data_IF_872571890885
#
_entry.id   IF_872571890885
#
_cell.length_a   1.000
_cell.length_b   1.000
_cell.length_c   1.000
_cell.angle_alpha   90.00
_cell.angle_beta   90.00
_cell.angle_gamma   90.00
#
_symmetry.space_group_name_H-M   'P 1'
#
loop_
_entity.id
_entity.type
_entity.pdbx_description
1 polymer ?
#
# COMPACT_ATOMS: atom_id res chain seq x y z
N UNK A 1 7.75 -2.72 -14.53
CA UNK A 1 6.64 -1.60 -13.91
C UNK A 1 6.01 -2.15 -15.51
N UNK A 2 5.05 -3.27 -15.29
CA UNK A 2 3.68 -3.52 -16.90
C UNK A 2 2.73 -2.45 -16.61
N UNK A 3 2.40 -1.77 -15.30
CA UNK A 3 1.00 -1.12 -14.96
C UNK A 3 1.05 -0.30 -16.49
N UNK A 4 2.43 1.00 -16.55
CA UNK A 4 2.08 1.80 -17.50
C UNK A 4 1.77 1.31 -18.93
N UNK A 5 2.30 0.13 -19.27
CA UNK A 5 2.57 -0.78 -20.58
C UNK A 5 0.82 -1.26 -20.91
N UNK A 6 0.07 -1.32 -19.28
CA UNK A 6 -0.49 -2.24 -19.32
C UNK A 6 -2.40 -0.91 -20.26
N UNK A 7 -1.82 -0.12 -19.04
CA UNK A 7 -3.07 1.26 -19.14
C UNK A 7 -2.71 2.16 -20.65
N UNK A 8 -1.79 1.95 -21.37
CA UNK A 8 -1.03 2.08 -23.02
C UNK A 8 -1.68 1.26 -23.73
N UNK A 9 -2.07 -0.40 -23.47
CA UNK A 9 -2.64 -1.51 -24.01
C UNK A 9 -4.38 -1.26 -23.68
N UNK A 10 -4.73 -0.92 -22.73
CA UNK A 10 -5.46 -0.92 -22.91
C UNK A 10 -6.54 0.39 -23.44
N UNK A 11 -6.07 1.87 -23.25
CA UNK A 11 -6.44 3.06 -23.37
C UNK A 11 -6.46 2.83 -24.95
N UNK A 12 -4.84 1.76 -26.11
CA UNK A 12 -5.30 2.43 -27.52
C UNK A 12 -6.31 0.77 -27.93
N UNK A 13 -6.59 0.08 -27.41
CA UNK A 13 -7.70 -1.25 -27.62
C UNK A 13 -9.15 -0.33 -27.51
N UNK A 14 -9.46 -0.13 -26.68
CA UNK A 14 -10.76 1.03 -26.46
C UNK A 14 -10.99 1.53 -27.41
N UNK A 15 -10.03 2.61 -27.10
CA UNK A 15 -10.21 4.64 -28.24
C UNK A 15 -9.40 3.72 -29.57
N UNK A 16 -8.51 3.19 -29.74
CA UNK A 16 -8.09 2.52 -31.24
C UNK A 16 -9.35 1.99 -31.65
N UNK A 17 -9.58 0.95 -31.21
CA UNK A 17 -11.08 -0.21 -31.54
C UNK A 17 -12.19 0.65 -32.18
N UNK A 18 -12.46 1.36 -31.07
CA UNK A 18 -13.67 2.66 -31.63
C UNK A 18 -13.09 3.93 -33.00
N UNK A 19 -12.22 4.43 -32.56
CA UNK A 19 -12.22 5.06 -34.07
C UNK A 19 -11.97 4.12 -35.36
N UNK A 20 -10.91 3.04 -35.26
CA UNK A 20 -11.12 2.21 -36.41
C UNK A 20 -12.48 1.80 -37.08
N UNK A 21 -13.32 1.94 -36.00
CA UNK A 21 -14.80 1.50 -36.26
C UNK A 21 -15.46 2.79 -37.12
N UNK A 22 -14.95 3.98 -37.12
CA UNK A 22 -14.98 5.37 -37.65
C UNK A 22 -15.39 6.03 -36.15
N UNK A 23 -15.87 5.56 -35.39
CA UNK A 23 -16.18 7.15 -33.90
C UNK A 23 -15.42 7.89 -33.97
N UNK A 24 -16.85 8.88 -33.23
CA UNK A 24 -15.72 9.90 -33.26
C UNK A 24 -15.57 10.32 -31.70
N UNK A 25 -14.39 10.06 -31.03
CA UNK A 25 -13.76 9.73 -30.21
C UNK A 25 -14.03 11.55 -29.06
N UNK A 26 -14.60 12.22 -29.75
CA UNK A 26 -14.70 13.21 -29.04
C UNK A 26 -16.57 13.57 -28.21
N UNK A 27 -17.41 12.61 -29.07
CA UNK A 27 -18.50 12.08 -28.61
C UNK A 27 -18.56 11.25 -27.18
N UNK A 28 -17.44 10.60 -26.84
CA UNK A 28 -17.01 10.31 -25.55
C UNK A 28 -17.32 11.10 -24.83
N UNK A 29 -16.39 11.95 -25.01
CA UNK A 29 -16.23 12.81 -23.73
C UNK A 29 -17.65 13.60 -23.48
N UNK A 30 -17.96 13.20 -22.68
CA UNK A 30 -19.52 13.85 -21.80
C UNK A 30 -19.57 14.28 -20.53
N UNK A 31 -18.93 15.43 -19.89
CA UNK A 31 -18.73 16.47 -18.75
C UNK A 31 -19.91 15.27 -17.70
N UNK A 32 -20.95 15.90 -18.07
CA UNK A 32 -21.97 15.14 -17.32
C UNK A 32 -22.38 14.27 -17.12
N UNK A 33 -21.93 12.86 -18.06
CA UNK A 33 -21.80 11.70 -18.02
C UNK A 33 -20.73 11.16 -17.07
N UNK A 34 -19.56 11.57 -17.03
CA UNK A 34 -18.35 11.67 -16.06
C UNK A 34 -18.37 12.07 -14.77
N UNK A 35 -19.77 13.25 -14.73
CA UNK A 35 -19.63 13.85 -13.37
C UNK A 35 -20.73 12.50 -12.58
N UNK A 36 -21.82 12.16 -13.33
CA UNK A 36 -22.72 10.78 -12.77
C UNK A 36 -21.84 10.21 -12.50
N UNK A 37 -20.79 9.24 -13.33
CA UNK A 37 -20.22 7.62 -12.96
C UNK A 37 -19.18 8.41 -11.89
N UNK A 38 -18.51 9.16 -11.86
CA UNK A 38 -17.12 9.55 -10.90
C UNK A 38 -18.23 10.47 -9.87
N UNK A 39 -19.16 10.86 -9.45
CA UNK A 39 -19.52 11.43 -8.67
C UNK A 39 -21.04 10.29 -7.51
N UNK A 40 -21.17 9.12 -8.34
CA UNK A 40 -21.77 8.06 -7.63
C UNK A 40 -20.57 7.31 -7.47
N UNK A 41 -19.80 7.09 -7.70
CA UNK A 41 -18.54 6.60 -7.37
C UNK A 41 -17.59 7.18 -6.11
N UNK A 42 -17.40 8.42 -6.11
CA UNK A 42 -17.07 8.80 -5.05
C UNK A 42 -18.40 8.65 -4.14
N UNK A 43 -19.30 9.22 -4.21
CA UNK A 43 -20.34 8.85 -3.17
C UNK A 43 -20.69 7.57 -2.26
N UNK A 44 -20.61 6.75 -2.97
CA UNK A 44 -20.58 5.30 -3.13
C UNK A 44 -18.84 4.76 -1.83
N UNK A 45 -17.98 5.08 -2.64
CA UNK A 45 -16.55 5.27 -1.74
C UNK A 45 -17.02 5.84 -0.41
N UNK A 46 -17.70 7.01 -0.31
CA UNK A 46 -17.72 7.47 1.17
C UNK A 46 -18.72 7.14 1.99
N UNK A 47 -19.64 6.56 1.68
CA UNK A 47 -20.74 5.94 2.17
C UNK A 47 -20.25 4.02 2.35
N UNK A 48 -19.34 3.87 1.77
CA UNK A 48 -19.06 1.98 2.10
C UNK A 48 -17.96 1.91 3.01
N UNK A 49 -17.26 2.97 3.59
CA UNK A 49 -15.76 3.26 4.28
C UNK A 49 -16.20 3.81 5.71
N UNK A 50 -15.38 3.69 6.66
CA UNK A 50 -15.22 4.30 7.57
C UNK A 50 -13.85 5.63 7.36
N UNK A 51 -13.32 6.90 8.20
CA UNK A 51 -12.93 7.72 8.01
C UNK A 51 -11.28 7.18 7.98
N UNK A 52 -10.67 5.88 8.74
CA UNK A 52 -9.65 5.71 8.53
C UNK A 52 -9.34 5.02 7.20
N UNK A 53 -10.30 4.45 6.69
CA UNK A 53 -9.89 3.60 5.81
C UNK A 53 -10.28 4.64 4.76
N UNK A 54 -10.61 5.71 4.08
CA UNK A 54 -10.96 6.86 3.00
C UNK A 54 -9.56 7.32 3.69
N UNK A 55 -8.66 8.06 4.63
CA UNK A 55 -7.76 8.71 4.48
C UNK A 55 -6.60 7.56 4.39
N UNK A 56 -6.49 6.36 4.34
CA UNK A 56 -5.37 5.14 4.14
C UNK A 56 -5.61 5.07 2.98
N UNK A 57 -6.53 4.85 2.00
CA UNK A 57 -6.63 5.18 0.69
C UNK A 57 -6.16 6.15 0.12
N UNK A 58 -6.68 7.22 0.62
CA UNK A 58 -6.08 8.50 -0.37
C UNK A 58 -4.16 8.80 0.13
N UNK A 59 -4.03 8.16 0.96
CA UNK A 59 -2.50 8.41 1.27
C UNK A 59 -1.95 7.40 0.38
N UNK A 60 -2.00 6.21 0.20
CA UNK A 60 -1.84 5.17 -0.52
C UNK A 60 -1.31 5.50 -1.92
N UNK A 61 -2.82 6.10 -2.39
CA UNK A 61 -2.92 7.09 -3.97
C UNK A 61 -1.59 7.11 -4.92
N UNK A 62 -0.70 7.71 -3.73
CA UNK A 62 0.60 8.49 -4.82
C UNK A 62 1.83 7.52 -4.81
N UNK A 63 1.48 6.22 -3.89
CA UNK A 63 3.04 4.95 -3.86
C UNK A 63 2.29 4.09 -5.20
N UNK A 64 1.27 4.40 -5.80
CA UNK A 64 1.14 3.33 -6.53
C UNK A 64 2.28 4.14 -8.18
N UNK A 65 2.47 5.06 -8.07
CA UNK A 65 3.21 6.03 -8.92
C UNK A 65 4.98 5.72 -8.74
N UNK A 66 5.20 5.00 -7.92
CA UNK A 66 6.50 4.70 -7.22
C UNK A 66 6.72 3.13 -7.13
N UNK A 67 7.94 3.21 -7.63
CA UNK A 67 8.86 1.28 -7.70
C UNK A 67 8.65 1.07 -6.51
N UNK A 68 8.70 -0.43 -6.35
CA UNK A 68 9.08 -1.42 -4.98
C UNK A 68 10.68 -0.32 -4.70
N UNK A 69 10.17 -0.27 -3.11
CA UNK A 69 11.37 0.19 -2.35
C UNK A 69 12.17 -1.03 -2.35
N UNK A 70 11.62 -2.62 -1.86
CA UNK A 70 12.21 -3.58 -1.98
C UNK A 70 12.92 -4.08 -2.86
N UNK A 71 14.07 -3.83 -2.86
CA UNK A 71 15.33 -4.50 -3.65
C UNK A 71 16.27 -5.42 -2.75
N UNK A 72 17.00 -6.65 -3.64
CA UNK A 72 17.63 -7.06 -3.54
C UNK A 72 19.44 -6.94 -2.22
N UNK A 73 19.51 -5.39 -3.02
CA UNK A 73 19.90 -4.44 -2.22
C UNK A 73 19.43 -4.11 -0.12
N UNK A 74 18.89 -3.86 -0.34
CA UNK A 74 17.55 -3.56 1.13
C UNK A 74 17.82 -4.98 2.00
N UNK A 75 17.24 -6.30 1.43
CA UNK A 75 17.44 -7.57 1.71
C UNK A 75 18.76 -7.67 2.55
N UNK A 76 19.35 -7.78 1.61
CA UNK A 76 21.21 -7.80 1.95
C UNK A 76 21.36 -7.08 2.98
N UNK A 77 21.17 -5.63 3.13
CA UNK A 77 21.39 -4.88 4.32
C UNK A 77 20.85 -5.24 5.48
N UNK A 78 19.60 -5.63 5.17
CA UNK A 78 18.54 -6.02 6.81
C UNK A 78 18.76 -7.43 7.25
N UNK A 79 19.64 -7.99 6.04
CA UNK A 79 20.22 -9.59 6.82
C UNK A 79 22.00 -9.25 7.52
N UNK A 80 22.55 -8.46 6.62
CA UNK A 80 23.75 -7.55 7.46
C UNK A 80 23.73 -6.94 8.55
N UNK A 81 22.53 -6.40 9.19
CA UNK A 81 21.90 -5.66 10.34
C UNK A 81 22.28 -6.55 11.53
N UNK A 82 20.92 -6.93 11.01
CA UNK A 82 20.95 -8.52 12.33
C UNK A 82 21.84 -9.45 12.38
N UNK A 83 22.31 -9.18 11.39
CA UNK A 83 24.15 -10.58 11.60
C UNK A 83 24.56 -9.75 12.31
N UNK A 84 24.92 -8.62 12.54
CA UNK A 84 26.14 -7.64 13.07
C UNK A 84 25.41 -7.48 14.68
N UNK A 85 24.11 -7.22 15.31
CA UNK A 85 23.17 -7.51 16.23
C UNK A 85 23.85 -8.73 17.06
N UNK A 86 22.90 -9.31 16.13
CA UNK A 86 22.92 -10.66 16.78
C UNK A 86 24.27 -11.56 17.05
N UNK A 87 25.08 -11.07 16.12
CA UNK A 87 26.58 -11.79 16.24
C UNK A 87 27.34 -10.92 17.54
N UNK A 88 26.82 -9.74 17.99
CA UNK A 88 26.95 -8.75 19.09
C UNK A 88 26.96 -9.27 20.80
N UNK A 89 25.35 -9.34 20.28
CA UNK A 89 24.51 -10.11 21.17
C UNK A 89 25.46 -11.93 21.86
N UNK A 90 25.39 -12.23 20.86
CA UNK A 90 26.36 -13.66 21.12
C UNK A 90 28.17 -13.10 21.95
N UNK A 91 28.34 -12.16 21.21
CA UNK A 91 29.70 -12.19 22.02
C UNK A 91 29.96 -11.24 23.13
N UNK A 92 29.22 -10.68 23.32
CA UNK A 92 29.31 -9.10 24.36
C UNK A 92 28.21 -9.28 25.87
N UNK A 93 27.08 -10.84 25.03
CA UNK A 93 25.68 -10.72 25.94
C UNK A 93 24.30 -10.17 25.33
N UNK A 94 23.15 -10.35 25.72
CA UNK A 94 21.89 -9.63 25.45
C UNK A 94 22.09 -7.93 25.45
N UNK A 95 22.54 -7.83 26.86
CA UNK A 95 22.66 -6.41 27.84
C UNK A 95 23.75 -5.34 26.86
N UNK A 96 23.99 -5.73 25.70
CA UNK A 96 25.58 -5.38 24.97
C UNK A 96 24.64 -4.27 23.92
N UNK A 97 23.44 -4.65 23.27
CA UNK A 97 22.76 -4.12 22.48
C UNK A 97 21.59 -2.99 23.37
N UNK A 98 21.61 -2.99 24.02
CA UNK A 98 20.64 -1.94 24.91
C UNK A 98 20.59 -0.36 24.20
N UNK A 99 21.78 -0.10 24.50
CA UNK A 99 21.59 1.38 24.08
C UNK A 99 21.51 1.50 22.22
N UNK A 100 22.35 0.09 21.62
CA UNK A 100 21.48 0.60 20.46
C UNK A 100 20.35 0.21 19.80
N UNK A 101 19.59 -0.30 20.73
CA UNK A 101 17.79 -0.68 20.62
C UNK A 101 16.64 0.68 21.21
N UNK A 102 17.89 1.00 22.15
CA UNK A 102 16.74 2.13 22.72
C UNK A 102 17.06 3.76 22.20
N UNK A 103 18.33 3.71 20.94
CA UNK A 103 18.38 5.04 20.29
C UNK A 103 19.45 4.58 19.25
N UNK A 104 18.13 3.92 18.09
CA UNK A 104 18.99 3.08 17.02
C UNK A 104 19.38 4.62 15.99
N UNK A 105 18.96 5.83 15.98
CA UNK A 105 19.48 6.60 15.52
C UNK A 105 20.96 7.21 16.03
N UNK A 106 21.46 6.58 17.17
CA UNK A 106 23.07 7.28 17.91
C UNK A 106 23.35 6.00 17.49
N UNK A 107 22.83 4.52 16.80
CA UNK A 107 23.99 3.39 17.29
C UNK A 107 24.75 3.44 16.19
N UNK A 108 25.89 3.06 16.02
CA UNK A 108 26.84 2.58 15.62
C UNK A 108 26.92 2.07 14.53
N UNK A 109 25.81 0.90 14.79
CA UNK A 109 25.82 -0.50 14.15
C UNK A 109 24.33 0.07 13.10
N UNK A 110 23.41 0.62 13.17
CA UNK A 110 21.90 1.16 12.92
C UNK A 110 22.91 2.14 11.54
N UNK A 111 23.57 2.78 11.95
CA UNK A 111 24.47 3.98 11.30
C UNK A 111 24.75 3.46 10.17
N UNK A 112 25.45 2.45 9.75
CA UNK A 112 25.67 2.05 8.52
C UNK A 112 24.73 1.29 7.94
N UNK A 113 23.58 1.42 8.12
CA UNK A 113 22.63 1.33 7.09
C UNK A 113 21.48 2.20 6.80
N UNK A 114 21.60 3.02 6.38
CA UNK A 114 21.11 4.39 6.41
C UNK A 114 19.70 4.04 5.53
N UNK A 115 19.47 3.19 4.65
CA UNK A 115 18.40 2.72 4.38
C UNK A 115 17.08 1.72 4.74
N UNK A 116 17.60 1.30 5.94
CA UNK A 116 16.76 0.34 6.91
C UNK A 116 16.41 1.54 7.95
N UNK A 117 17.41 2.35 8.37
CA UNK A 117 16.95 3.58 9.56
C UNK A 117 16.05 4.30 8.97
N UNK A 118 16.02 4.70 8.01
CA UNK A 118 14.58 5.39 6.80
C UNK A 118 14.20 5.15 6.83
N UNK A 119 13.69 3.25 7.31
CA UNK A 119 12.19 2.82 7.39
C UNK A 119 11.85 2.66 9.01
N UNK A 120 11.11 3.80 9.69
CA UNK A 120 10.51 3.75 11.11
C UNK A 120 9.70 2.78 11.40
N UNK A 121 8.87 1.84 10.13
CA UNK A 121 8.16 1.01 10.51
C UNK A 121 9.42 -0.21 11.09
N UNK A 122 10.22 -0.72 10.12
CA UNK A 122 11.02 -2.22 10.59
C UNK A 122 11.90 -1.40 11.04
N UNK A 123 12.45 -0.43 11.80
CA UNK A 123 13.27 -0.17 13.05
C UNK A 123 12.51 -0.79 14.14
N UNK A 124 11.63 0.28 14.20
CA UNK A 124 10.73 0.03 15.75
C UNK A 124 10.50 -1.06 15.99
N UNK A 125 9.90 -2.02 14.93
CA UNK A 125 9.70 -3.65 14.91
C UNK A 125 10.23 -4.23 15.77
N UNK A 126 11.86 -4.00 14.91
CA UNK A 126 12.95 -4.81 15.37
C UNK A 126 13.37 -4.57 16.35
N UNK A 127 13.31 -3.61 17.34
CA UNK A 127 14.05 -2.76 18.26
C UNK A 127 13.13 -3.14 19.46
N UNK A 128 11.40 -3.28 19.01
CA UNK A 128 10.65 -3.64 20.45
C UNK A 128 10.98 -4.91 20.52
N UNK A 129 10.85 -5.79 19.82
CA UNK A 129 11.28 -7.18 19.87
C UNK A 129 12.37 -7.66 20.76
N UNK A 130 13.41 -6.56 20.30
CA UNK A 130 15.05 -6.62 20.96
C UNK A 130 15.44 -5.95 22.14
N UNK A 131 13.92 -5.17 22.39
CA UNK A 131 13.76 -4.53 23.34
C UNK A 131 13.12 -5.33 24.82
N UNK A 132 12.59 -6.37 24.09
CA UNK A 132 11.76 -7.32 24.92
C UNK A 132 12.67 -8.37 25.56
N UNK A 133 13.58 -9.00 24.41
CA UNK A 133 14.59 -9.85 24.60
C UNK A 133 15.72 -9.58 25.88
N UNK A 134 16.12 -8.16 25.55
CA UNK A 134 16.95 -7.89 26.42
C UNK A 134 16.00 -7.45 28.02
N UNK A 135 14.70 -7.14 28.31
CA UNK A 135 13.89 -7.16 29.53
C UNK A 135 13.81 -7.94 30.04
N UNK A 136 14.09 -9.25 29.43
CA UNK A 136 14.06 -10.35 30.20
C UNK A 136 13.26 -11.42 30.62
N UNK A 137 11.84 -10.86 30.29
CA UNK A 137 10.66 -11.41 30.37
C UNK A 137 9.74 -12.25 29.23
N UNK A 138 10.25 -12.85 28.53
CA UNK A 138 9.39 -13.64 27.89
C UNK A 138 9.89 -14.98 27.13
N UNK A 139 9.53 -15.79 27.21
CA UNK A 139 9.79 -17.02 26.31
C UNK A 139 10.08 -16.75 24.92
N UNK A 140 10.90 -17.83 24.12
CA UNK A 140 11.10 -17.63 23.00
C UNK A 140 9.40 -17.87 22.13
N UNK A 141 7.94 -18.97 21.92
CA UNK A 141 7.42 -19.12 21.48
C UNK A 141 6.23 -17.91 21.69
N UNK A 142 6.09 -17.28 22.81
CA UNK A 142 5.55 -16.24 23.05
C UNK A 142 5.63 -14.77 22.34
N UNK A 143 7.09 -14.78 21.69
CA UNK A 143 8.02 -13.50 21.16
C UNK A 143 7.47 -14.11 19.85
N UNK A 144 7.76 -14.91 19.07
CA UNK A 144 7.32 -15.65 17.65
C UNK A 144 5.85 -15.29 17.46
N UNK A 145 4.70 -15.73 18.54
CA UNK A 145 3.75 -15.48 18.25
C UNK A 145 2.90 -13.51 18.10
N UNK A 146 3.77 -13.24 18.78
CA UNK A 146 3.61 -11.98 18.90
C UNK A 146 4.08 -11.23 17.83
N UNK A 147 5.13 -11.43 17.37
CA UNK A 147 5.74 -11.20 15.88
C UNK A 147 4.52 -11.94 15.14
N UNK A 148 4.30 -13.06 14.67
CA UNK A 148 3.31 -13.24 13.54
C UNK A 148 2.22 -12.83 13.83
N UNK A 149 1.27 -12.50 15.33
CA UNK A 149 -0.06 -11.38 15.18
C UNK A 149 0.46 -10.67 14.39
N UNK A 150 1.72 -9.70 14.84
CA UNK A 150 1.74 -8.30 14.65
C UNK A 150 1.75 -8.03 12.98
N UNK A 151 2.71 -9.27 12.57
CA UNK A 151 2.71 -9.31 10.99
C UNK A 151 1.80 -8.97 10.24
N UNK A 152 0.70 -10.31 10.92
CA UNK A 152 -0.61 -10.52 10.26
C UNK A 152 -1.96 -9.58 10.33
N UNK A 153 -1.51 -8.49 11.73
CA UNK A 153 -2.36 -7.16 11.76
C UNK A 153 -1.87 -5.96 10.76
N UNK A 154 -0.53 -5.82 10.79
CA UNK A 154 0.00 -4.92 9.62
C UNK A 154 0.00 -5.36 8.19
N UNK A 155 -0.07 -6.66 7.79
CA UNK A 155 -0.56 -6.88 6.69
C UNK A 155 -2.17 -6.19 6.34
N UNK A 156 -3.03 -7.56 7.32
CA UNK A 156 -4.19 -6.53 7.16
C UNK A 156 -5.07 -5.43 6.83
N UNK A 157 -3.84 -4.37 7.83
CA UNK A 157 -5.08 -2.86 7.82
C UNK A 157 -3.92 -2.31 6.30
N UNK A 158 -2.51 -2.93 5.63
CA UNK A 158 -1.96 -2.41 4.74
C UNK A 158 -3.03 -2.86 3.52
N UNK A 159 -3.73 -4.13 3.67
CA UNK A 159 -4.27 -4.58 2.90
C UNK A 159 -5.95 -3.49 2.48
N UNK A 160 -6.58 -2.98 3.38
CA UNK A 160 -7.52 -2.51 3.69
C UNK A 160 -7.97 -1.27 1.88
N UNK A 161 -7.00 -0.44 1.55
CA UNK A 161 -6.94 0.79 0.72
C UNK A 161 -6.88 -0.57 -0.66
N UNK A 162 -6.42 -1.45 -0.85
CA UNK A 162 -6.12 -2.60 -2.23
C UNK A 162 -8.33 -2.92 -2.25
N UNK A 163 -8.27 -3.50 -1.06
CA UNK A 163 -9.57 -3.76 -1.11
C UNK A 163 -10.76 -2.67 -1.26
N UNK A 164 -10.97 -1.40 -0.39
CA UNK A 164 -11.46 -0.52 -1.02
C UNK A 164 -11.49 -0.04 -2.47
N UNK A 165 -9.97 -0.24 -3.16
CA UNK A 165 -10.26 0.45 -4.39
C UNK A 165 -10.18 -0.92 -5.41
N UNK A 166 -10.65 -1.95 -5.06
CA UNK A 166 -10.84 -3.05 -6.19
C UNK A 166 -12.55 -2.93 -5.83
N UNK A 167 -13.21 -2.90 -4.69
CA UNK A 167 -14.68 -2.98 -4.67
C UNK A 167 -15.43 -1.14 -4.95
N UNK A 168 -14.42 -0.64 -5.09
CA UNK A 168 -15.25 0.51 -6.13
C UNK A 168 -14.94 0.10 -7.42
N UNK A 169 -13.83 -0.80 -8.14
CA UNK A 169 -13.63 -0.91 -9.32
C UNK A 169 -14.80 -2.08 -9.78
N UNK A 170 -15.06 -2.56 -8.96
CA UNK A 170 -16.14 -3.63 -9.33
C UNK A 170 -17.79 -3.02 -9.47
N UNK A 171 -17.82 -1.85 -8.71
CA UNK A 171 -19.26 -1.14 -8.68
C UNK A 171 -19.02 -0.21 -9.87
N UNK A 172 -18.04 0.01 -10.63
CA UNK A 172 -17.72 0.87 -11.78
C UNK A 172 -18.88 0.93 -13.00
N UNK A 173 -19.11 -0.50 -13.56
CA UNK A 173 -19.81 -0.86 -14.32
C UNK A 173 -21.09 -0.50 -13.88
N UNK A 174 -21.82 -1.35 -13.07
CA UNK A 174 -23.07 -0.67 -12.29
C UNK A 174 -23.60 1.26 -12.26
N UNK A 175 -22.42 1.50 -12.21
CA UNK A 175 -22.83 3.33 -12.33
C UNK A 175 -22.78 4.24 -13.86
N UNK A 176 -22.07 3.15 -14.27
CA UNK A 176 -21.89 3.06 -16.23
C UNK A 176 -23.37 2.71 -16.82
N UNK A 177 -24.10 1.83 -16.19
CA UNK A 177 -25.68 1.75 -16.77
C UNK A 177 -26.28 2.35 -15.97
N UNK A 178 -26.29 2.82 -14.78
CA UNK A 178 -27.34 4.03 -14.66
C UNK A 178 -27.33 5.06 -15.66
N UNK A 179 -25.80 5.74 -15.52
CA UNK A 179 -25.92 6.83 -16.38
C UNK A 179 -26.50 6.39 -17.74
N UNK A 180 -26.06 5.65 -18.47
CA UNK A 180 -26.51 5.48 -19.97
C UNK A 180 -28.03 5.65 -19.60
N UNK A 181 -28.86 4.41 -19.18
CA UNK A 181 -30.01 4.68 -19.01
C UNK A 181 -30.68 6.09 -18.41
N UNK A 182 -30.06 6.72 -17.69
CA UNK A 182 -30.64 8.62 -17.70
C UNK A 182 -30.61 9.12 -18.63
N UNK A 183 -29.17 9.09 -19.53
CA UNK A 183 -29.05 9.62 -20.87
C UNK A 183 -30.41 9.05 -22.09
N UNK A 184 -30.43 7.91 -22.18
CA UNK A 184 -31.81 7.07 -22.94
C UNK A 184 -33.02 7.92 -22.70
N UNK A 185 -33.11 7.98 -21.48
CA UNK A 185 -34.64 8.67 -20.75
C UNK A 185 -34.59 9.97 -21.19
N UNK A 186 -33.68 10.72 -20.65
CA UNK A 186 -33.41 12.08 -21.26
C UNK A 186 -33.80 12.36 -22.84
N UNK A 187 -33.00 11.40 -23.93
CA UNK A 187 -33.25 11.71 -24.72
C UNK A 187 -34.06 11.11 -25.46
N UNK A 188 -35.60 10.28 -25.20
CA UNK A 188 -36.65 10.21 -25.14
C UNK A 188 -37.60 10.85 -24.91
N UNK A 189 -37.06 11.83 -23.86
CA UNK A 189 -38.09 12.87 -23.11
C UNK A 189 -38.63 13.77 -24.17
N UNK A 190 -36.97 14.23 -25.17
CA UNK A 190 -37.12 15.71 -26.21
C UNK A 190 -37.54 14.92 -27.83
#
# INVERSE_FOLDING_TARGET
MLVIVGYVVVLASVFGGFALGGGHLASLLQPVELLMISGAAAGAFLVGNNAKSIKATLKALPSLFKGSKYSKALYMELMALLYELLSKVRKEGLMSIEGDVEKPEESPIFSKYPSILADHHVVEFMTDYLRLMVSGNMDAFQIENLMDNEIETHHHEGEVPAHCIAKLGDGMPAFGIVAAVMGVVHTMSS
#
